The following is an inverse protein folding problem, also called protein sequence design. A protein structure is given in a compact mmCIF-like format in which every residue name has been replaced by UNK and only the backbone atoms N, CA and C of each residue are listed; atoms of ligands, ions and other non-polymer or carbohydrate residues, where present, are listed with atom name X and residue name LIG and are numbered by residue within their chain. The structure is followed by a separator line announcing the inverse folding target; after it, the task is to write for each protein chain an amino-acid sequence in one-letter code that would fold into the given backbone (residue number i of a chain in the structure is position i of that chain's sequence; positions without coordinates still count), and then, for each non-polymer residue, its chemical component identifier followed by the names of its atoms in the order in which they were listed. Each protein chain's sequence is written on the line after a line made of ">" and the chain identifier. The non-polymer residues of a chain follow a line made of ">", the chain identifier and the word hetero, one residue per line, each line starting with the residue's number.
data_IF_953466730948
#
_entry.id   IF_953466730948
#
_cell.length_a   1.000
_cell.length_b   1.000
_cell.length_c   1.000
_cell.angle_alpha   90.00
_cell.angle_beta   90.00
_cell.angle_gamma   90.00
#
_symmetry.space_group_name_H-M   'P 1'
#
loop_
_entity.id
_entity.type
_entity.pdbx_description
1 polymer ?
#
# COMPACT_ATOMS: atom_id res chain seq x y z
N UNK A 1 33.91 -3.73 7.95
CA UNK A 1 33.62 -3.90 6.31
C UNK A 1 33.28 -3.29 5.18
N UNK A 2 34.30 -3.33 4.45
CA UNK A 2 34.83 -2.43 3.28
C UNK A 2 33.75 -2.18 2.47
N UNK A 3 33.32 -3.24 2.11
CA UNK A 3 32.09 -3.51 0.64
C UNK A 3 30.90 -2.65 1.15
N UNK A 4 30.25 -2.33 2.45
CA UNK A 4 29.29 -1.74 3.81
C UNK A 4 29.66 -0.52 3.48
N UNK A 5 30.66 -0.38 4.03
CA UNK A 5 31.24 1.52 4.02
C UNK A 5 31.01 2.24 2.44
N UNK A 6 31.87 1.13 1.55
CA UNK A 6 31.39 1.75 0.41
C UNK A 6 30.25 1.33 -0.05
N UNK A 7 29.33 1.34 0.25
CA UNK A 7 27.91 0.82 -0.27
C UNK A 7 27.10 2.28 0.76
N UNK A 8 27.64 2.27 1.63
CA UNK A 8 26.79 3.31 2.65
C UNK A 8 27.05 5.01 1.55
N UNK A 9 28.77 5.09 1.80
CA UNK A 9 29.47 6.23 1.05
C UNK A 9 28.88 6.95 -0.72
N UNK A 10 28.39 5.42 -1.18
CA UNK A 10 27.71 5.59 -3.02
C UNK A 10 26.18 5.77 -2.42
N UNK A 11 25.72 5.14 -1.47
CA UNK A 11 24.72 5.16 -1.60
C UNK A 11 23.69 6.46 -0.33
N UNK A 12 24.53 7.02 0.41
CA UNK A 12 24.25 7.48 2.03
C UNK A 12 23.39 7.07 3.20
N UNK A 13 23.52 5.45 2.68
CA UNK A 13 22.66 4.33 3.63
C UNK A 13 23.08 3.38 3.59
N UNK A 14 23.04 2.47 4.54
CA UNK A 14 22.88 0.97 4.55
C UNK A 14 21.67 0.13 3.96
N UNK A 15 21.05 0.10 3.76
CA UNK A 15 19.60 -0.51 3.15
C UNK A 15 20.53 -0.90 1.97
N UNK A 16 20.89 -2.07 1.64
CA UNK A 16 21.27 -2.85 0.30
C UNK A 16 20.25 -3.91 0.12
N UNK A 17 20.27 -3.66 -1.52
CA UNK A 17 19.03 -4.89 -1.72
C UNK A 17 19.66 -6.19 -1.68
N UNK A 18 18.60 -7.47 -1.51
CA UNK A 18 18.82 -8.80 -1.62
C UNK A 18 19.93 -9.11 -2.31
N UNK A 19 19.21 -8.48 -3.81
CA UNK A 19 20.36 -9.04 -5.23
C UNK A 19 21.34 -8.13 -5.56
N UNK A 20 21.68 -7.34 -4.71
CA UNK A 20 22.99 -6.26 -4.73
C UNK A 20 24.19 -7.01 -4.28
N UNK A 21 24.96 -7.75 -5.63
CA UNK A 21 26.03 -8.02 -5.73
C UNK A 21 27.39 -7.00 -6.40
N UNK A 22 28.53 -6.76 -5.01
CA UNK A 22 29.46 -5.79 -5.70
C UNK A 22 30.09 -5.82 -7.30
N UNK A 23 30.10 -4.90 -7.64
CA UNK A 23 30.60 -4.88 -8.82
C UNK A 23 32.21 -4.75 -8.85
N UNK A 24 32.63 -5.19 -10.11
CA UNK A 24 33.81 -5.15 -10.31
C UNK A 24 34.92 -3.90 -10.95
N UNK A 25 34.29 -2.77 -10.15
CA UNK A 25 35.73 -1.67 -10.59
C UNK A 25 35.64 -0.73 -9.20
N UNK A 26 36.45 0.17 -9.83
CA UNK A 26 37.63 0.74 -8.64
C UNK A 26 36.77 1.79 -7.90
N UNK A 27 35.82 1.75 -7.54
CA UNK A 27 34.80 2.47 -6.73
C UNK A 27 34.84 1.59 -5.32
N UNK A 28 34.76 0.21 -5.26
CA UNK A 28 34.50 -0.57 -4.65
C UNK A 28 36.18 -1.66 -4.26
N UNK A 29 36.40 -2.13 -3.03
CA UNK A 29 37.84 -2.51 -2.83
C UNK A 29 37.63 -3.93 -3.87
N UNK A 30 38.64 -4.65 -4.66
CA UNK A 30 39.01 -5.46 -4.84
C UNK A 30 38.48 -6.63 -3.90
N UNK A 31 39.03 -6.34 -2.71
CA UNK A 31 38.56 -8.52 -1.98
C UNK A 31 37.32 -8.37 -2.09
N UNK A 32 36.28 -7.25 -2.23
CA UNK A 32 35.03 -7.45 -2.26
C UNK A 32 34.20 -7.48 -3.58
N UNK A 33 34.78 -7.40 -4.95
CA UNK A 33 34.44 -8.08 -5.94
C UNK A 33 33.69 -9.11 -5.73
N UNK A 34 32.70 -8.42 -6.73
CA UNK A 34 31.89 -10.05 -6.76
C UNK A 34 30.91 -10.85 -5.53
N UNK A 35 31.13 -10.33 -4.72
CA UNK A 35 30.59 -10.32 -3.27
C UNK A 35 29.15 -10.08 -3.43
N UNK A 36 28.18 -11.12 -2.91
CA UNK A 36 27.06 -11.04 -2.97
C UNK A 36 26.73 -10.23 -1.77
N UNK A 37 26.76 -9.07 -1.56
CA UNK A 37 26.71 -8.26 0.08
C UNK A 37 25.45 -8.25 0.36
N UNK A 38 24.13 -8.39 -0.42
CA UNK A 38 22.79 -8.24 -0.22
C UNK A 38 22.49 -9.25 0.47
N UNK A 39 22.85 -10.59 0.23
CA UNK A 39 22.65 -11.86 0.73
C UNK A 39 23.56 -12.19 1.73
N UNK A 40 24.56 -11.53 1.88
CA UNK A 40 25.55 -11.17 3.37
C UNK A 40 24.80 -10.21 4.34
N UNK A 41 24.62 -8.98 4.20
CA UNK A 41 23.55 -7.78 5.22
C UNK A 41 22.34 -8.52 5.50
N UNK A 42 21.19 -9.85 4.40
CA UNK A 42 20.51 -10.31 4.62
C UNK A 42 20.65 -11.51 6.02
N UNK A 43 21.69 -12.01 5.54
CA UNK A 43 22.28 -12.83 7.13
C UNK A 43 22.30 -12.88 8.13
N UNK A 44 22.89 -11.64 7.67
CA UNK A 44 23.56 -10.68 9.32
C UNK A 44 22.19 -10.25 10.03
N UNK A 45 21.36 -9.86 9.75
CA UNK A 45 19.96 -9.29 9.89
C UNK A 45 19.06 -10.90 10.65
N UNK A 46 19.24 -11.64 9.51
CA UNK A 46 18.29 -12.54 10.46
C UNK A 46 18.75 -13.91 10.71
N UNK A 47 20.03 -14.15 10.34
CA UNK A 47 20.53 -15.87 10.67
C UNK A 47 21.57 -15.44 11.22
N UNK A 48 22.20 -14.10 12.13
CA UNK A 48 23.20 -14.04 13.06
C UNK A 48 24.38 -14.41 12.16
N UNK A 49 25.04 -14.50 10.87
CA UNK A 49 25.93 -14.50 10.28
C UNK A 49 26.79 -13.44 10.85
N UNK A 50 28.08 -13.98 10.58
CA UNK A 50 29.11 -12.83 11.12
C UNK A 50 28.96 -12.30 12.33
N UNK A 51 28.05 -13.46 13.42
CA UNK A 51 27.52 -12.56 15.07
C UNK A 51 29.03 -12.23 15.85
N UNK A 52 30.14 -12.73 15.68
CA UNK A 52 31.19 -12.09 16.55
C UNK A 52 32.27 -10.98 15.74
N UNK A 53 32.31 -11.27 14.70
CA UNK A 53 32.45 -9.94 13.91
C UNK A 53 31.81 -8.77 14.04
N UNK A 54 30.67 -8.73 14.19
CA UNK A 54 29.18 -7.49 14.04
C UNK A 54 29.04 -6.98 15.68
N UNK A 55 29.25 -8.25 16.48
CA UNK A 55 29.52 -7.53 18.12
C UNK A 55 30.72 -6.44 18.08
N UNK A 56 32.07 -7.34 17.66
CA UNK A 56 32.99 -6.40 17.50
C UNK A 56 32.99 -5.03 16.82
N UNK A 57 32.60 -4.92 15.79
CA UNK A 57 32.21 -3.79 15.32
C UNK A 57 30.99 -3.30 15.34
N UNK A 58 30.46 -3.16 16.33
CA UNK A 58 29.08 -3.06 17.04
C UNK A 58 28.84 -1.29 16.47
N UNK A 59 29.98 -0.51 17.19
CA UNK A 59 29.92 1.29 17.19
C UNK A 59 29.65 1.44 15.75
N UNK A 60 30.86 0.68 14.75
CA UNK A 60 31.17 1.37 13.42
C UNK A 60 29.75 1.07 12.90
N UNK A 61 29.07 0.04 13.34
CA UNK A 61 27.64 -0.52 12.56
C UNK A 61 26.84 0.75 12.68
N UNK A 62 26.55 1.26 13.79
CA UNK A 62 26.01 2.60 14.12
C UNK A 62 26.30 3.51 13.37
N UNK A 63 27.51 3.59 13.95
CA UNK A 63 28.18 5.08 13.15
C UNK A 63 27.62 5.05 11.46
N UNK A 64 27.56 3.95 10.86
CA UNK A 64 27.17 3.56 9.04
C UNK A 64 25.53 3.17 9.47
N UNK A 65 24.80 3.70 10.31
CA UNK A 65 23.50 3.52 10.21
C UNK A 65 23.28 2.13 9.53
N UNK A 66 23.67 1.08 10.21
CA UNK A 66 23.80 -0.16 9.85
C UNK A 66 21.66 -0.55 10.36
N UNK A 67 20.71 -0.65 9.51
CA UNK A 67 20.00 -1.07 9.26
C UNK A 67 19.53 -2.19 10.21
N UNK A 68 19.25 -2.57 11.12
CA UNK A 68 19.40 -4.05 12.10
C UNK A 68 17.92 -5.13 11.26
N UNK A 69 16.56 -3.96 11.60
CA UNK A 69 15.52 -4.79 11.22
C UNK A 69 15.27 -3.80 10.56
N UNK A 70 15.42 -4.52 9.09
CA UNK A 70 14.67 -3.73 7.88
C UNK A 70 13.27 -3.57 7.78
N UNK A 71 12.53 -4.52 8.21
CA UNK A 71 11.13 -4.13 7.96
C UNK A 71 10.80 -3.39 8.42
N UNK A 72 11.08 -2.79 10.13
CA UNK A 72 10.94 -2.21 11.19
C UNK A 72 11.45 -0.68 10.69
N UNK A 73 12.34 -0.59 10.09
CA UNK A 73 13.19 0.97 9.80
C UNK A 73 12.46 0.95 8.22
N UNK A 74 12.01 0.04 7.20
CA UNK A 74 11.18 0.32 6.37
C UNK A 74 9.93 1.39 6.61
N UNK A 75 9.10 0.31 7.47
CA UNK A 75 7.88 1.02 7.90
C UNK A 75 7.69 1.79 8.61
N UNK A 76 8.57 2.42 9.54
CA UNK A 76 9.11 3.86 10.46
C UNK A 76 9.38 5.12 9.63
N UNK A 77 10.29 4.75 9.08
CA UNK A 77 11.18 5.79 8.70
C UNK A 77 10.34 6.40 7.38
N UNK A 78 9.61 5.38 6.49
CA UNK A 78 9.47 5.17 5.09
C UNK A 78 8.18 5.18 4.79
N UNK A 79 7.40 4.24 5.01
CA UNK A 79 5.91 3.49 5.21
C UNK A 79 4.77 4.38 6.01
N UNK A 80 5.07 4.31 6.79
CA UNK A 80 4.25 5.57 7.69
C UNK A 80 4.05 6.47 7.90
N UNK A 81 5.66 7.42 7.09
CA UNK A 81 5.12 8.85 6.88
C UNK A 81 4.86 9.09 5.49
N UNK A 82 4.85 7.93 4.86
CA UNK A 82 4.17 8.29 3.66
C UNK A 82 2.83 7.60 3.24
N UNK A 83 2.10 7.15 4.12
CA UNK A 83 0.77 7.12 4.42
C UNK A 83 0.10 8.17 5.12
N UNK A 84 1.04 8.68 6.40
CA UNK A 84 0.45 10.05 6.62
C UNK A 84 0.48 11.20 5.69
N UNK A 85 1.37 11.34 4.95
CA UNK A 85 1.69 12.20 4.13
C UNK A 85 0.30 12.07 2.79
N UNK A 86 0.34 10.65 2.23
CA UNK A 86 -1.33 10.64 1.77
C UNK A 86 -2.69 10.84 2.46
N UNK A 87 -2.30 10.55 3.27
CA UNK A 87 -3.58 10.97 4.10
C UNK A 87 -4.03 12.47 4.00
N UNK A 88 -2.67 13.29 4.23
CA UNK A 88 -2.82 14.65 4.90
C UNK A 88 -3.35 15.24 3.52
N UNK A 89 -2.90 14.87 2.11
CA UNK A 89 -3.38 15.03 1.30
C UNK A 89 -4.35 14.85 0.36
N UNK A 90 -4.89 13.45 0.43
CA UNK A 90 -6.30 12.96 0.05
C UNK A 90 -7.16 12.78 0.92
N UNK A 91 -7.14 13.04 2.42
CA UNK A 91 -7.69 12.72 3.22
C UNK A 91 -8.39 11.15 3.87
N UNK A 92 -7.73 10.53 2.69
CA UNK A 92 -7.62 8.72 2.96
C UNK A 92 -6.25 8.30 2.39
N UNK A 93 -6.45 6.60 2.74
CA UNK A 93 -5.24 6.49 2.64
C UNK A 93 -5.56 5.30 1.30
N UNK A 94 -6.98 5.54 0.36
CA UNK A 94 -6.67 4.72 -0.68
C UNK A 94 -5.81 5.26 -1.66
N UNK A 95 -4.27 4.45 -1.31
CA UNK A 95 -3.43 4.78 -1.97
C UNK A 95 -3.56 3.73 -3.67
N UNK A 96 -3.14 4.39 -5.26
CA UNK A 96 -3.45 3.60 -6.02
C UNK A 96 -2.16 2.92 -6.16
N UNK A 97 -2.19 1.36 -6.92
CA UNK A 97 -1.77 0.34 -6.34
C UNK A 97 -0.28 0.73 -7.48
N UNK A 98 -0.28 1.88 -8.83
CA UNK A 98 0.76 2.15 -9.05
C UNK A 98 1.35 3.43 -8.77
N UNK A 99 0.77 3.85 -7.36
CA UNK A 99 1.27 5.44 -7.14
C UNK A 99 3.18 5.15 -6.54
N UNK A 100 3.71 6.07 -7.06
CA UNK A 100 5.33 6.04 -5.95
C UNK A 100 5.26 7.29 -5.97
N UNK A 101 5.71 7.43 -4.58
CA UNK A 101 6.21 9.23 -4.08
C UNK A 101 6.43 9.86 -4.84
N UNK A 102 6.08 11.02 -5.24
CA UNK A 102 6.62 12.34 -5.77
C UNK A 102 8.35 12.63 -4.94
N UNK A 103 9.02 13.29 -5.71
CA UNK A 103 10.07 14.02 -4.92
C UNK A 103 10.36 15.50 -4.96
N UNK A 104 9.29 15.71 -4.17
CA UNK A 104 8.89 16.74 -4.08
C UNK A 104 8.38 17.79 -2.70
N UNK A 105 8.18 18.49 -2.26
CA UNK A 105 8.55 19.03 -0.60
C UNK A 105 7.32 18.99 0.02
N UNK A 106 6.28 18.31 -0.10
CA UNK A 106 5.15 17.73 0.40
C UNK A 106 5.31 16.33 0.85
N UNK A 107 6.18 15.80 0.81
CA UNK A 107 6.75 14.22 0.88
C UNK A 107 8.02 14.49 1.42
N UNK A 108 7.83 13.24 2.79
CA UNK A 108 9.48 13.55 3.46
C UNK A 108 10.74 12.51 2.31
N UNK A 109 11.66 13.21 2.38
CA UNK A 109 12.59 12.76 1.61
C UNK A 109 12.89 10.97 1.81
N UNK A 110 12.79 10.66 2.36
CA UNK A 110 12.88 9.35 2.65
C UNK A 110 12.23 8.30 2.10
N UNK A 111 10.90 8.95 1.77
CA UNK A 111 9.96 8.13 1.15
C UNK A 111 9.90 8.45 -0.18
N UNK A 112 10.50 9.47 -0.77
CA UNK A 112 10.69 9.90 -2.30
C UNK A 112 11.17 8.71 -3.18
N UNK A 113 10.14 8.16 -4.60
CA UNK A 113 10.08 6.82 -5.39
C UNK A 113 9.70 5.89 -4.59
N UNK A 114 9.36 5.53 -3.35
CA UNK A 114 8.73 4.75 -2.58
C UNK A 114 7.89 3.96 -3.73
N UNK A 115 7.36 2.87 -4.38
CA UNK A 115 6.82 2.55 -4.40
C UNK A 115 5.87 2.03 -3.70
N UNK A 116 4.80 3.10 -2.64
CA UNK A 116 3.76 2.98 -1.90
C UNK A 116 2.35 2.30 -2.21
N UNK A 117 2.03 2.07 -3.43
CA UNK A 117 1.00 1.73 -3.82
C UNK A 117 0.84 0.25 -4.00
N UNK A 118 2.09 -0.55 -4.21
CA UNK A 118 2.16 -1.84 -4.39
C UNK A 118 2.63 -2.49 -3.04
N UNK A 119 3.21 -1.81 -2.74
CA UNK A 119 3.26 -1.92 -0.88
C UNK A 119 2.28 -1.96 0.35
N UNK A 120 0.89 -0.79 0.10
CA UNK A 120 -0.04 -1.04 0.58
C UNK A 120 -0.71 -1.78 -0.26
N UNK A 121 -1.06 -2.20 -1.21
CA UNK A 121 -1.29 -3.69 -1.91
C UNK A 121 -1.25 -4.81 -1.50
N UNK A 122 0.09 -4.87 -1.21
CA UNK A 122 0.94 -6.06 -0.60
C UNK A 122 0.47 -6.28 0.74
N UNK A 123 0.60 -5.16 1.84
CA UNK A 123 -0.09 -5.52 3.19
C UNK A 123 -1.57 -6.12 3.32
N UNK A 124 -2.37 -5.07 2.25
CA UNK A 124 -3.65 -5.91 1.95
C UNK A 124 -4.25 -7.36 1.79
N UNK A 125 -2.97 -7.96 0.72
CA UNK A 125 -3.55 -9.10 0.06
C UNK A 125 -2.38 -10.77 0.50
N UNK A 126 -1.41 -9.51 0.68
CA UNK A 126 -0.10 -10.71 0.92
C UNK A 126 -0.10 -10.77 2.72
N UNK A 127 -0.26 -9.91 3.61
CA UNK A 127 -0.04 -9.77 4.65
C UNK A 127 1.53 -9.58 4.94
N UNK A 128 1.80 -8.77 4.34
CA UNK A 128 3.75 -8.07 4.54
C UNK A 128 3.20 -7.32 5.68
N UNK A 129 4.83 -6.88 6.84
CA UNK A 129 4.55 -6.03 8.01
C UNK A 129 3.55 -6.29 8.59
N UNK A 130 2.69 -7.28 8.94
CA UNK A 130 2.04 -7.66 9.64
C UNK A 130 2.44 -7.79 11.29
N UNK A 131 4.11 -7.97 11.52
CA UNK A 131 4.61 -7.31 12.76
C UNK A 131 3.74 -5.47 13.02
N UNK A 132 4.37 -5.04 12.01
CA UNK A 132 4.64 -3.41 12.10
C UNK A 132 2.89 -3.29 12.33
N UNK A 133 1.94 -3.80 11.36
CA UNK A 133 0.71 -3.29 11.12
C UNK A 133 0.25 -3.69 12.39
N UNK A 134 0.36 -4.85 12.78
CA UNK A 134 -0.55 -4.83 14.11
C UNK A 134 0.11 -3.94 15.24
N UNK A 135 1.33 -3.47 15.41
CA UNK A 135 2.13 -2.57 16.34
C UNK A 135 1.21 -1.37 15.97
N UNK A 136 1.17 -1.05 15.05
CA UNK A 136 0.32 0.33 14.48
C UNK A 136 -1.22 0.11 14.00
N UNK A 137 -1.69 -0.70 14.80
CA UNK A 137 -3.06 -1.16 14.14
C UNK A 137 -3.84 0.80 14.22
N UNK A 138 -3.96 1.24 15.74
CA UNK A 138 -4.60 2.15 15.96
C UNK A 138 -4.27 3.67 15.00
N UNK A 139 -2.93 3.52 14.83
CA UNK A 139 -2.87 4.53 13.75
C UNK A 139 -3.13 4.83 12.35
N UNK A 140 -3.70 3.25 12.03
CA UNK A 140 -3.81 3.28 10.90
C UNK A 140 -5.23 3.30 10.53
N UNK A 141 -5.83 3.14 11.56
CA UNK A 141 -7.44 3.14 12.24
C UNK A 141 -7.61 4.89 11.74
N UNK A 142 -6.70 5.63 12.67
CA UNK A 142 -6.72 6.91 12.64
C UNK A 142 -6.54 7.81 10.99
N UNK A 143 -5.66 7.18 10.16
CA UNK A 143 -5.78 7.52 8.83
C UNK A 143 -6.38 6.75 7.87
N UNK A 144 -7.44 6.57 8.47
CA UNK A 144 -8.89 5.97 7.91
C UNK A 144 -8.04 4.79 6.68
N UNK A 145 -7.36 4.11 6.89
CA UNK A 145 -6.81 3.04 6.17
C UNK A 145 -7.51 2.32 5.98
N UNK A 146 -7.71 2.04 4.76
CA UNK A 146 -8.92 1.00 3.66
C UNK A 146 -8.62 -0.26 3.92
N UNK A 147 -8.45 -1.15 4.56
CA UNK A 147 -7.71 -2.82 4.36
C UNK A 147 -9.02 -3.24 3.16
N UNK A 148 -9.93 -2.93 3.19
CA UNK A 148 -10.84 -3.92 2.11
C UNK A 148 -11.34 -2.81 0.75
N UNK A 149 -10.79 -2.60 -0.41
CA UNK A 149 -10.81 -1.75 -0.96
C UNK A 149 -12.48 -2.19 -1.80
N UNK A 150 -12.63 -3.36 -1.98
CA UNK A 150 -13.76 -3.72 -2.12
C UNK A 150 -15.34 -3.66 -1.26
N UNK A 151 -14.94 -3.80 -0.35
CA UNK A 151 -15.66 -3.64 1.16
C UNK A 151 -15.83 -2.25 1.38
N UNK A 152 -15.09 -1.38 1.08
CA UNK A 152 -15.13 0.33 0.96
C UNK A 152 -16.01 0.97 0.23
N UNK A 153 -15.56 0.39 -1.33
CA UNK A 153 -16.40 0.90 -2.39
C UNK A 153 -17.91 0.33 -2.61
N UNK A 154 -17.96 -0.79 -1.58
CA UNK A 154 -19.59 -1.29 -1.99
C UNK A 154 -20.25 -0.22 -0.48
N UNK A 155 -19.59 -0.26 0.21
CA UNK A 155 -20.85 0.02 1.59
C UNK A 155 -20.69 1.94 1.69
N UNK A 156 -19.46 2.63 1.29
CA UNK A 156 -19.74 3.89 0.72
C UNK A 156 -20.10 4.61 -0.21
N UNK A 157 -19.53 3.87 -1.12
CA UNK A 157 -19.84 4.52 -2.56
C UNK A 157 -20.94 3.85 -3.45
N UNK A 158 -20.60 2.46 -3.56
CA UNK A 158 -22.05 2.04 -4.42
C UNK A 158 -23.28 1.63 -4.07
N UNK A 159 -23.31 0.85 -2.50
CA UNK A 159 -24.69 0.73 -2.11
C UNK A 159 -25.66 2.14 -1.77
N UNK A 160 -24.61 3.63 -1.17
CA UNK A 160 -25.14 4.59 -1.16
C UNK A 160 -25.77 5.41 -2.50
N UNK A 161 -25.23 5.44 -3.69
CA UNK A 161 -25.48 5.48 -5.07
C UNK A 161 -26.98 4.92 -5.22
N UNK A 162 -27.06 3.70 -5.37
CA UNK A 162 -28.01 2.94 -5.66
C UNK A 162 -29.23 2.93 -4.88
N UNK A 163 -29.45 3.55 -3.74
CA UNK A 163 -29.94 3.71 -2.86
C UNK A 163 -30.69 5.10 -3.75
N UNK A 164 -29.94 6.22 -3.96
CA UNK A 164 -30.05 7.25 -3.99
C UNK A 164 -30.70 7.18 -5.73
N UNK A 165 -29.94 6.55 -6.66
CA UNK A 165 -30.67 6.15 -7.61
C UNK A 165 -32.16 5.75 -7.69
N UNK A 166 -32.23 4.54 -6.70
CA UNK A 166 -33.75 4.34 -6.49
C UNK A 166 -34.72 5.21 -6.30
N UNK A 167 -34.53 6.07 -5.26
CA UNK A 167 -34.98 7.22 -4.49
C UNK A 167 -35.34 8.37 -5.59
N UNK A 168 -34.92 8.53 -6.64
CA UNK A 168 -34.73 9.80 -7.33
C UNK A 168 -35.62 8.76 -8.69
N UNK A 169 -35.64 7.70 -9.11
CA UNK A 169 -36.23 6.92 -10.30
C UNK A 169 -37.31 5.97 -10.26
N UNK A 170 -37.37 5.67 -8.59
CA UNK A 170 -38.46 4.72 -8.22
C UNK A 170 -37.94 2.60 -8.40
N UNK A 171 -36.79 3.02 -9.23
CA UNK A 171 -36.21 1.57 -9.46
C UNK A 171 -34.95 1.93 -9.81
N UNK A 172 -34.02 0.82 -9.70
CA UNK A 172 -32.65 -0.15 -9.32
C UNK A 172 -32.76 0.07 -11.02
N UNK A 173 -32.97 0.27 -12.36
CA UNK A 173 -32.43 -0.11 -13.41
C UNK A 173 -31.94 0.98 -14.32
N UNK A 174 -30.86 1.09 -13.57
CA UNK A 174 -29.50 1.99 -13.77
C UNK A 174 -29.39 1.66 -15.17
N UNK A 175 -29.10 2.54 -16.11
CA UNK A 175 -28.88 2.76 -18.11
C UNK A 175 -27.05 2.38 -17.64
N UNK A 176 -26.23 1.82 -18.49
CA UNK A 176 -24.84 1.15 -18.41
C UNK A 176 -23.98 2.60 -18.52
N UNK A 177 -23.93 3.40 -19.33
CA UNK A 177 -23.46 4.89 -19.35
C UNK A 177 -23.90 5.80 -17.91
N UNK A 178 -24.78 5.69 -17.19
CA UNK A 178 -24.94 6.41 -16.21
C UNK A 178 -23.51 6.74 -15.08
N UNK A 179 -23.44 7.86 -14.56
CA UNK A 179 -22.13 8.20 -13.98
C UNK A 179 -22.86 9.12 -13.10
N UNK A 180 -23.18 9.04 -11.73
CA UNK A 180 -23.26 9.75 -10.56
C UNK A 180 -22.73 11.39 -10.48
N UNK A 181 -23.72 12.01 -10.98
CA UNK A 181 -23.74 13.29 -10.97
C UNK A 181 -23.07 13.77 -9.41
N UNK A 182 -21.92 15.33 -9.81
CA UNK A 182 -21.55 16.26 -8.32
C UNK A 182 -23.02 17.08 -8.06
N UNK A 183 -23.96 16.58 -7.86
CA UNK A 183 -25.02 17.63 -7.15
C UNK A 183 -25.54 17.00 -5.64
N UNK A 184 -25.96 17.70 -5.57
CA UNK A 184 -26.39 17.99 -3.57
C UNK A 184 -27.27 16.68 -3.43
N UNK A 185 -28.24 16.16 -4.35
CA UNK A 185 -28.69 14.39 -4.33
C UNK A 185 -28.30 14.02 -4.05
N UNK A 186 -26.63 13.60 -4.08
CA UNK A 186 -25.37 12.50 -4.13
C UNK A 186 -24.54 12.80 -3.70
N UNK A 187 -24.45 11.58 -2.23
CA UNK A 187 -22.82 11.84 -1.66
C UNK A 187 -21.76 12.09 -2.58
N UNK A 188 -21.47 13.22 -2.09
CA UNK A 188 -19.82 13.49 -2.39
C UNK A 188 -18.57 12.17 -2.92
N UNK A 189 -18.63 11.69 -2.01
CA UNK A 189 -17.79 10.35 -1.77
C UNK A 189 -18.36 9.17 -3.59
N UNK A 190 -19.69 9.65 -3.80
CA UNK A 190 -20.26 8.53 -5.19
C UNK A 190 -19.90 9.41 -6.12
N UNK A 191 -19.45 10.64 -5.97
CA UNK A 191 -19.36 11.58 -7.08
C UNK A 191 -18.73 10.97 -8.01
N UNK A 192 -18.65 10.68 -9.94
CA UNK A 192 -18.26 10.64 -10.89
C UNK A 192 -18.29 9.20 -10.77
N UNK A 193 -19.08 8.19 -9.81
CA UNK A 193 -18.86 6.61 -9.60
C UNK A 193 -19.33 6.45 -11.12
N UNK A 194 -19.06 5.36 -12.01
CA UNK A 194 -19.94 4.57 -12.94
C UNK A 194 -20.81 3.76 -12.61
N UNK A 195 -21.71 4.04 -11.55
CA UNK A 195 -22.66 3.50 -11.24
C UNK A 195 -23.26 2.46 -12.19
N UNK A 196 -23.78 2.84 -13.17
CA UNK A 196 -24.12 2.12 -14.33
C UNK A 196 -23.01 0.71 -14.81
N UNK A 197 -22.12 0.95 -14.92
CA UNK A 197 -20.59 0.06 -15.78
C UNK A 197 -21.19 -0.99 -14.24
N UNK A 198 -21.09 -0.39 -12.92
CA UNK A 198 -20.67 -1.05 -11.69
C UNK A 198 -22.18 -2.23 -11.64
N UNK A 199 -23.07 -1.21 -12.03
CA UNK A 199 -24.52 -2.53 -11.72
C UNK A 199 -24.78 -3.62 -13.40
N UNK A 200 -24.02 -3.15 -14.21
CA UNK A 200 -24.04 -4.26 -15.36
C UNK A 200 -23.18 -5.46 -15.03
N UNK A 201 -22.03 -4.88 -14.70
CA UNK A 201 -21.02 -6.23 -14.36
C UNK A 201 -21.82 -7.03 -12.85
N UNK A 202 -22.09 -6.40 -11.55
CA UNK A 202 -22.89 -7.03 -10.99
C UNK A 202 -23.68 -7.84 -11.50
N UNK A 203 -24.33 -7.93 -12.45
CA UNK A 203 -25.51 -8.69 -12.68
C UNK A 203 -25.06 -9.59 -13.88
N UNK A 204 -24.01 -9.23 -14.39
CA UNK A 204 -23.72 -10.33 -15.59
C UNK A 204 -22.08 -11.07 -15.33
N UNK A 205 -21.77 -10.40 -14.35
CA UNK A 205 -20.24 -11.07 -14.01
C UNK A 205 -20.25 -11.79 -12.32
N UNK A 206 -21.37 -11.24 -11.76
CA UNK A 206 -21.09 -11.56 -10.28
C UNK A 206 -20.10 -10.92 -9.77
N UNK A 207 -19.82 -9.66 -10.14
CA UNK A 207 -19.38 -8.46 -9.22
C UNK A 207 -19.58 -8.35 -8.10
N UNK A 208 -19.01 -8.27 -6.73
CA UNK A 208 -19.05 -8.27 -5.38
C UNK A 208 -19.59 -9.06 -4.86
N UNK A 209 -19.69 -9.88 -5.20
CA UNK A 209 -20.95 -11.48 -4.96
C UNK A 209 -21.08 -11.38 -3.54
N UNK A 210 -19.68 -11.63 -2.92
CA UNK A 210 -19.27 -11.28 -1.33
C UNK A 210 -20.18 -10.42 -0.27
N UNK A 211 -20.36 -9.09 -0.95
CA UNK A 211 -20.62 -8.24 -0.34
C UNK A 211 -23.00 -7.77 -1.25
N UNK A 212 -23.17 -8.32 -2.59
CA UNK A 212 -23.97 -8.88 -2.45
C UNK A 212 -25.00 -9.72 -1.36
N UNK A 213 -24.28 -11.03 -1.39
CA UNK A 213 -24.59 -12.32 -0.34
C UNK A 213 -24.94 -11.29 1.22
N UNK A 214 -24.26 -10.49 1.68
CA UNK A 214 -24.30 -10.00 2.63
C UNK A 214 -25.59 -8.59 2.52
N UNK A 215 -25.81 -8.13 1.65
CA UNK A 215 -26.81 -7.22 1.95
C UNK A 215 -28.16 -7.55 1.27
N UNK A 216 -28.40 -8.98 0.82
CA UNK A 216 -29.09 -9.22 -0.37
C UNK A 216 -30.49 -8.75 0.09
N UNK A 217 -31.22 -9.03 1.84
CA UNK A 217 -31.88 -8.23 2.02
C UNK A 217 -32.60 -6.61 2.03
N UNK A 218 -31.49 -6.23 1.89
CA UNK A 218 -31.04 -4.94 1.80
C UNK A 218 -31.54 -4.11 0.40
N UNK A 219 -31.17 -5.14 -0.85
CA UNK A 219 -31.38 -5.05 -2.32
C UNK A 219 -32.26 -5.52 -2.99
N UNK A 220 -32.65 -6.34 -2.05
CA UNK A 220 -34.12 -7.22 -2.28
C UNK A 220 -35.23 -5.70 -2.13
N UNK A 221 -35.15 -5.03 -0.74
CA UNK A 221 -35.87 -3.85 -0.39
C UNK A 221 -35.89 -2.82 -1.39
N UNK A 222 -34.82 -2.95 -2.05
CA UNK A 222 -34.56 -1.74 -3.04
C UNK A 222 -34.88 -2.37 -4.15
N UNK A 223 -35.44 -3.39 -5.02
CA UNK A 223 -35.85 -3.73 -6.19
C UNK A 223 -34.60 -3.98 -6.90
N UNK A 224 -33.48 -4.64 -6.14
CA UNK A 224 -32.55 -4.48 -6.78
C UNK A 224 -32.50 -5.74 -7.60
N UNK A 225 -32.92 -6.38 -8.28
CA UNK A 225 -32.89 -7.76 -9.30
C UNK A 225 -31.90 -8.34 -9.80
N UNK A 226 -30.79 -9.37 -8.99
CA UNK A 226 -30.09 -9.80 -9.79
C UNK A 226 -30.65 -10.83 -11.01
N UNK A 227 -29.95 -11.09 -11.83
CA UNK A 227 -30.00 -11.53 -13.13
C UNK A 227 -29.93 -13.09 -12.62
N UNK A 228 -31.08 -14.23 -12.24
CA UNK A 228 -31.00 -15.43 -12.12
C UNK A 228 -29.68 -16.11 -12.97
N UNK A 229 -29.21 -17.09 -12.46
CA UNK A 229 -28.69 -17.58 -13.83
C UNK A 229 -29.23 -18.44 -15.05
#
# INVERSE_FOLDING_TARGET
>A
MPALETFHRLKGHCRVPYSFGVPSDENWPIESWGLKLGSVVAGIRGRGYYSTQTSRDKTRLEELGFVWDFFEHEWSERIMPALETFHRLEGHCRVPKLFVVPSDDNWPIESWGLRLGNLVSGIRSKGIYTSQVSRDMSRLDELSFVWDVLEYEWSERIMPALETFQRLKGHCRVPMSFVVPSDDNWLKVSWGLRLGNVVSRIRSKGSYSTQISRDRTRLEELGFLLQKP
#
